data_IF_355473249856
#
_entry.id   IF_355473249856
#
_cell.length_a   1.000
_cell.length_b   1.000
_cell.length_c   1.000
_cell.angle_alpha   90.00
_cell.angle_beta   90.00
_cell.angle_gamma   90.00
#
_symmetry.space_group_name_H-M   'P 1'
#
loop_
_entity.id
_entity.type
_entity.pdbx_description
1 polymer ?
#
# COMPACT_ATOMS: atom_id res chain seq x y z
N UNK A 1 8.49 9.74 -0.18
CA UNK A 1 7.89 9.07 1.82
C UNK A 1 7.51 8.00 1.61
N UNK A 2 8.04 6.91 2.65
CA UNK A 2 7.47 6.05 2.88
C UNK A 2 6.66 5.77 4.28
N UNK A 3 5.41 5.43 4.02
CA UNK A 3 4.54 4.63 5.02
C UNK A 3 4.65 3.73 5.25
N UNK A 4 4.62 2.90 6.75
CA UNK A 4 5.01 1.14 7.04
C UNK A 4 3.80 1.48 7.95
N UNK A 5 3.57 0.04 8.21
CA UNK A 5 2.07 -0.60 8.67
C UNK A 5 1.87 -0.13 9.60
N UNK A 6 0.43 0.28 10.27
CA UNK A 6 0.22 0.44 11.34
C UNK A 6 -1.59 0.85 11.02
N UNK A 7 -2.20 0.61 9.92
CA UNK A 7 -3.37 1.03 9.09
C UNK A 7 -4.61 0.11 10.08
N UNK A 8 -4.30 -1.37 10.15
CA UNK A 8 -5.26 -2.33 10.15
C UNK A 8 -6.08 -1.90 11.58
N UNK A 9 -6.03 -0.41 12.65
CA UNK A 9 -6.88 -0.12 13.66
C UNK A 9 -7.73 0.93 13.30
N UNK A 10 -8.05 1.59 12.02
CA UNK A 10 -8.76 2.26 11.13
C UNK A 10 -10.28 1.68 11.12
N UNK A 11 -11.31 2.35 10.95
CA UNK A 11 -12.34 1.80 10.83
C UNK A 11 -12.36 2.43 9.21
N UNK A 12 -13.34 1.96 8.53
CA UNK A 12 -13.62 2.44 6.91
C UNK A 12 -14.04 3.47 6.38
N UNK A 13 -14.08 4.83 8.02
CA UNK A 13 -14.01 5.55 7.44
C UNK A 13 -12.45 6.37 7.27
N UNK A 14 -11.87 6.48 8.27
CA UNK A 14 -10.50 6.32 8.82
C UNK A 14 -9.12 5.57 7.59
N UNK A 15 -9.78 4.66 7.14
CA UNK A 15 -9.30 4.05 5.74
C UNK A 15 -9.20 4.72 4.76
N UNK A 16 -11.14 5.25 4.01
CA UNK A 16 -10.74 6.03 3.14
C UNK A 16 -9.94 7.74 3.23
N UNK A 17 -10.29 8.67 4.28
CA UNK A 17 -9.19 9.53 4.74
C UNK A 17 -7.86 9.90 4.70
N UNK A 18 -7.27 8.35 4.88
CA UNK A 18 -6.17 7.98 4.40
C UNK A 18 -5.55 7.89 3.10
N UNK A 19 -6.35 7.15 2.40
CA UNK A 19 -6.38 7.45 1.11
C UNK A 19 -6.42 8.64 0.41
N UNK A 20 -7.15 9.59 0.74
CA UNK A 20 -7.53 11.09 0.18
C UNK A 20 -6.37 11.27 0.57
N UNK A 21 -5.73 11.82 2.29
CA UNK A 21 -4.91 12.02 2.42
C UNK A 21 -3.42 11.61 1.72
N UNK A 22 -3.14 10.25 1.36
CA UNK A 22 -2.06 9.60 0.44
C UNK A 22 -2.53 10.54 -0.72
N UNK A 23 -3.26 10.19 -1.41
CA UNK A 23 -3.59 11.18 -2.39
C UNK A 23 -3.14 12.67 -3.11
N UNK A 24 -3.57 13.39 -1.94
CA UNK A 24 -3.52 15.10 -1.94
C UNK A 24 -1.37 14.78 -1.82
N UNK A 25 -1.03 14.59 -1.02
CA UNK A 25 0.03 14.59 -1.02
C UNK A 25 1.03 14.27 -1.85
N UNK A 26 0.63 13.26 -2.75
CA UNK A 26 1.37 12.76 -3.81
C UNK A 26 2.25 13.54 -4.69
N UNK A 27 1.38 14.50 -4.71
CA UNK A 27 2.58 15.68 -5.79
C UNK A 27 4.08 16.20 -5.08
N UNK A 28 3.65 16.10 -3.61
CA UNK A 28 4.78 16.87 -2.98
C UNK A 28 6.40 15.72 -2.72
N UNK A 29 5.81 14.61 -3.54
CA UNK A 29 6.80 13.91 -3.54
C UNK A 29 7.01 12.89 -4.96
N UNK A 30 8.44 13.14 -5.11
CA UNK A 30 9.16 12.10 -6.37
C UNK A 30 8.20 10.46 -6.30
N UNK A 31 8.18 9.83 -5.34
CA UNK A 31 7.52 8.59 -5.19
C UNK A 31 7.45 8.45 -3.31
N UNK A 32 5.97 7.66 -3.36
CA UNK A 32 5.30 7.46 -2.12
C UNK A 32 5.23 6.14 -1.74
N UNK A 33 5.29 5.01 -0.96
CA UNK A 33 5.72 3.77 -0.89
C UNK A 33 5.08 3.33 0.33
N UNK A 34 3.24 2.89 0.46
CA UNK A 34 2.81 2.84 1.37
C UNK A 34 2.95 0.95 1.72
N UNK A 35 3.27 0.60 2.81
CA UNK A 35 3.37 -0.61 3.21
C UNK A 35 2.09 -1.49 4.29
N UNK A 36 1.61 -1.90 3.69
CA UNK A 36 0.17 -2.65 4.36
C UNK A 36 -0.41 -3.98 3.86
N UNK A 37 -0.91 -4.31 4.88
CA UNK A 37 -1.59 -6.33 4.89
C UNK A 37 -2.94 -5.69 4.66
N UNK A 38 -3.26 -4.98 4.62
CA UNK A 38 -5.02 -4.13 4.15
C UNK A 38 -5.15 -4.59 2.66
N UNK A 39 -5.82 -5.20 2.65
CA UNK A 39 -6.44 -5.70 0.51
C UNK A 39 -7.02 -4.11 0.36
N UNK A 40 -7.94 -3.47 0.68
CA UNK A 40 -8.92 -2.40 0.78
C UNK A 40 -7.90 -0.66 0.40
N UNK A 41 -6.61 -0.86 1.34
CA UNK A 41 -5.40 0.18 0.89
C UNK A 41 -4.50 -0.44 -0.38
N UNK A 42 -4.07 -1.80 -0.43
CA UNK A 42 -4.21 -1.87 -2.05
C UNK A 42 -4.38 -2.04 -2.71
N UNK A 43 -6.34 -1.73 -2.99
CA UNK A 43 -7.09 -1.94 -4.49
C UNK A 43 -6.94 -0.40 -4.52
N UNK A 44 -6.46 0.29 -3.57
CA UNK A 44 -6.76 2.01 -3.62
C UNK A 44 -5.86 2.44 -5.01
N UNK A 45 -4.67 1.85 -4.80
CA UNK A 45 -3.69 2.46 -5.59
C UNK A 45 -3.23 1.51 -6.74
N UNK A 46 -2.92 2.24 -8.15
CA UNK A 46 -2.64 1.28 -9.30
C UNK A 46 -1.20 0.52 -9.29
N UNK A 47 0.05 0.87 -8.80
CA UNK A 47 0.88 -0.07 -8.91
C UNK A 47 1.30 -0.73 -7.35
N UNK A 48 1.20 -2.17 -7.38
CA UNK A 48 1.56 -2.76 -5.90
C UNK A 48 2.68 -3.65 -6.26
N UNK A 49 3.31 -3.84 -5.26
CA UNK A 49 4.54 -4.99 -4.51
C UNK A 49 3.64 -6.05 -4.06
N UNK A 50 3.55 -6.84 -5.02
CA UNK A 50 3.05 -8.19 -4.00
C UNK A 50 4.06 -8.59 -3.82
N UNK A 51 4.26 -9.43 -2.21
CA UNK A 51 5.40 -10.00 -1.81
C UNK A 51 4.42 -10.89 -1.17
N UNK A 52 5.08 -12.63 -1.86
CA UNK A 52 4.71 -14.38 -1.51
C UNK A 52 5.86 -14.56 -0.75
N UNK A 53 6.10 -14.94 0.72
CA UNK A 53 6.30 -15.53 1.12
C UNK A 53 6.82 -17.01 1.17
N UNK A 54 7.75 -17.49 0.63
CA UNK A 54 7.99 -18.99 0.73
C UNK A 54 8.70 -19.94 1.49
N UNK A 55 8.29 -20.81 2.66
CA UNK A 55 9.50 -20.84 3.67
C UNK A 55 10.68 -21.73 2.94
N UNK A 56 10.67 -22.52 1.50
CA UNK A 56 11.27 -23.07 1.50
C UNK A 56 12.74 -22.30 0.39
N UNK A 57 12.36 -21.24 0.20
CA UNK A 57 13.21 -20.24 -0.71
C UNK A 57 13.07 -19.08 -0.44
N UNK A 58 12.41 -18.28 0.28
CA UNK A 58 12.46 -17.19 0.96
C UNK A 58 11.66 -16.58 0.46
N UNK A 59 11.30 -14.67 0.64
CA UNK A 59 10.68 -13.96 0.11
C UNK A 59 10.94 -13.94 -1.23
N UNK A 60 9.38 -14.01 -2.65
CA UNK A 60 9.49 -13.02 -3.77
C UNK A 60 8.46 -12.03 -3.71
N UNK A 61 8.77 -11.45 -4.99
CA UNK A 61 7.94 -10.28 -4.96
C UNK A 61 7.94 -10.05 -6.89
N UNK A 62 6.53 -9.49 -7.26
CA UNK A 62 6.17 -9.30 -7.97
C UNK A 62 5.68 -7.46 -8.16
N UNK A 63 5.61 -7.14 -9.69
CA UNK A 63 5.22 -6.15 -9.65
C UNK A 63 4.13 -6.02 -10.59
N UNK A 64 2.67 -5.52 -10.01
CA UNK A 64 1.46 -5.56 -10.34
C UNK A 64 0.95 -4.00 -10.87
N UNK A 65 0.59 -3.90 -11.78
CA UNK A 65 -0.58 -2.58 -12.46
C UNK A 65 -1.71 -3.21 -12.46
N UNK A 66 -2.37 -2.34 -11.81
CA UNK A 66 -3.87 -2.69 -12.04
C UNK A 66 -4.67 -1.85 -13.43
N UNK A 67 -5.12 -2.47 -14.11
CA UNK A 67 -5.31 -1.11 -15.38
C UNK A 67 -6.50 -0.42 -15.34
#
# INVERSE_FOLDING_TARGET
LIIDEGFGTQDRAGLEQLKESIHSICADFDKVIVVTHLEELKNAFPTQIEVTKRPDRGSEFEVRNLA
#
